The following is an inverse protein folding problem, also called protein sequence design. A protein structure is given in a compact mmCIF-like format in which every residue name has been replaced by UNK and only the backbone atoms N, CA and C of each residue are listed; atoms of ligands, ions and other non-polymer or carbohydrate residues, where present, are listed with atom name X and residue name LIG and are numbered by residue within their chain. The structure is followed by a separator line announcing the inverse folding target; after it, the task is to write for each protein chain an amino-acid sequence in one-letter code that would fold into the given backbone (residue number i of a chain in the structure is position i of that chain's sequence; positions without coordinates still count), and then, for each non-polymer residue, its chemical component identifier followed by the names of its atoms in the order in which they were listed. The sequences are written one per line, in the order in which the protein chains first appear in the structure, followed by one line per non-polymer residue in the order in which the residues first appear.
data_IF_720757426303
#
_entry.id   IF_720757426303
#
_cell.length_a   1.000
_cell.length_b   1.000
_cell.length_c   1.000
_cell.angle_alpha   90.00
_cell.angle_beta   90.00
_cell.angle_gamma   90.00
#
_symmetry.space_group_name_H-M   'P 1'
#
loop_
_entity.id
_entity.type
_entity.pdbx_description
1 polymer ?
#
# COMPACT_ATOMS: atom_id res chain seq x y z
N UNK A 1 3.74 14.88 0.09
CA UNK A 1 2.96 15.81 1.47
C UNK A 1 2.00 16.68 0.99
N UNK A 2 1.38 15.78 0.89
CA UNK A 2 -0.65 16.95 0.25
C UNK A 2 -0.65 17.28 1.42
N UNK A 3 -1.16 16.33 2.62
CA UNK A 3 -1.32 17.11 3.74
C UNK A 3 -1.06 18.38 4.00
N UNK A 4 0.17 18.50 3.86
CA UNK A 4 0.87 20.23 4.48
C UNK A 4 0.97 21.24 3.19
N UNK A 5 1.08 20.37 2.22
CA UNK A 5 1.40 21.57 1.09
C UNK A 5 0.03 21.60 0.13
N UNK A 6 0.17 23.61 0.06
CA UNK A 6 -1.33 23.31 -0.96
C UNK A 6 -0.99 22.37 -2.46
N UNK A 7 -2.15 22.56 -3.49
CA UNK A 7 -2.29 21.77 -4.46
C UNK A 7 -1.11 22.04 -5.24
N UNK A 8 -0.99 23.62 -5.58
CA UNK A 8 0.17 23.86 -6.14
C UNK A 8 1.62 23.44 -6.23
N UNK A 9 1.95 23.49 -4.37
CA UNK A 9 3.19 23.36 -4.20
C UNK A 9 3.57 21.95 -4.52
N UNK A 10 2.35 21.19 -3.96
CA UNK A 10 2.72 19.71 -4.24
C UNK A 10 2.62 18.82 -5.72
N UNK A 11 1.86 19.38 -6.47
CA UNK A 11 1.91 19.30 -8.28
C UNK A 11 3.79 19.88 -8.55
N UNK A 12 3.94 21.37 -8.06
CA UNK A 12 5.55 21.33 -7.95
C UNK A 12 6.31 19.92 -7.91
N UNK A 13 6.64 19.79 -6.67
CA UNK A 13 7.61 18.83 -5.60
C UNK A 13 7.39 17.53 -6.62
N UNK A 14 6.13 16.84 -7.51
CA UNK A 14 6.13 15.61 -7.83
C UNK A 14 6.43 15.73 -9.34
N UNK A 15 6.11 17.11 -9.80
CA UNK A 15 6.45 17.38 -11.35
C UNK A 15 7.61 16.47 -11.82
N UNK A 16 8.69 16.59 -11.29
CA UNK A 16 10.02 15.87 -11.93
C UNK A 16 9.59 14.37 -12.36
N UNK A 17 8.96 14.02 -10.99
CA UNK A 17 9.24 12.23 -11.21
C UNK A 17 7.77 11.69 -11.95
N UNK A 18 6.82 13.02 -12.09
CA UNK A 18 5.47 12.74 -13.50
C UNK A 18 6.24 12.20 -14.06
N UNK A 19 6.84 13.44 -14.66
CA UNK A 19 7.52 13.84 -15.86
C UNK A 19 8.70 12.23 -16.62
N UNK A 20 9.06 11.98 -15.29
CA UNK A 20 10.10 10.97 -15.40
C UNK A 20 9.19 9.65 -15.87
N UNK A 21 8.44 9.22 -14.99
CA UNK A 21 7.40 8.05 -15.01
C UNK A 21 6.44 7.62 -16.24
N UNK A 22 6.20 8.98 -17.03
CA UNK A 22 5.76 9.57 -18.49
C UNK A 22 6.61 9.12 -19.43
N UNK A 23 7.88 9.24 -19.30
CA UNK A 23 8.75 9.14 -20.02
C UNK A 23 9.27 7.66 -20.27
N UNK A 24 9.11 7.08 -19.00
CA UNK A 24 9.56 5.34 -18.62
C UNK A 24 8.51 4.70 -19.00
N UNK A 25 7.29 5.21 -19.56
CA UNK A 25 6.02 4.64 -20.04
C UNK A 25 5.46 3.77 -18.51
N UNK A 26 5.63 3.90 -17.79
CA UNK A 26 5.25 3.51 -16.25
C UNK A 26 4.09 3.34 -15.99
N UNK A 27 2.95 2.35 -15.70
CA UNK A 27 1.67 2.59 -15.86
C UNK A 27 1.06 3.21 -14.28
N UNK A 28 1.46 3.38 -13.44
CA UNK A 28 0.79 4.18 -12.58
C UNK A 28 2.16 5.00 -11.59
N UNK A 29 2.03 6.06 -10.75
CA UNK A 29 2.71 6.86 -9.95
C UNK A 29 1.97 6.01 -8.55
N UNK A 30 2.47 5.03 -8.02
CA UNK A 30 2.33 4.89 -6.33
C UNK A 30 2.68 6.11 -5.43
N UNK A 31 1.76 6.93 -4.77
CA UNK A 31 1.80 8.00 -3.93
C UNK A 31 1.64 7.70 -2.64
N UNK A 32 2.16 8.07 -1.33
CA UNK A 32 2.07 7.58 -0.42
C UNK A 32 1.97 9.65 0.57
N UNK A 33 1.33 9.44 1.40
CA UNK A 33 0.89 10.34 2.32
C UNK A 33 2.26 10.38 3.26
N UNK A 34 2.96 11.46 3.37
CA UNK A 34 4.29 11.48 4.04
C UNK A 34 4.48 12.33 5.38
N UNK A 35 3.42 13.44 5.53
CA UNK A 35 3.42 14.50 6.53
C UNK A 35 3.17 13.90 7.71
N UNK A 36 4.19 14.14 8.59
CA UNK A 36 3.53 13.86 10.47
C UNK A 36 3.15 12.32 10.53
N UNK A 37 4.38 11.60 9.51
CA UNK A 37 4.34 9.84 9.65
C UNK A 37 5.12 9.75 10.99
N UNK A 38 4.61 8.56 11.22
CA UNK A 38 6.02 7.79 12.70
C UNK A 38 6.91 7.06 12.18
N UNK A 39 6.62 5.93 10.60
CA UNK A 39 7.06 5.00 10.11
C UNK A 39 8.54 5.09 10.19
N UNK A 40 9.12 6.38 10.23
CA UNK A 40 10.20 6.36 10.35
C UNK A 40 11.66 7.06 11.75
N UNK A 41 10.45 6.87 12.80
CA UNK A 41 10.60 7.03 13.75
C UNK A 41 10.80 5.88 14.91
N UNK A 42 12.04 5.30 15.56
CA UNK A 42 12.37 4.76 16.16
C UNK A 42 11.94 4.36 17.66
N UNK A 43 11.84 5.80 18.22
CA UNK A 43 11.19 5.91 19.25
C UNK A 43 9.61 6.04 19.32
N UNK A 44 9.18 6.53 18.34
CA UNK A 44 7.68 6.35 18.33
C UNK A 44 7.16 5.24 18.30
N UNK A 45 5.81 4.81 19.28
CA UNK A 45 5.23 3.37 18.74
C UNK A 45 4.27 4.08 17.78
N UNK A 46 4.29 3.11 16.59
CA UNK A 46 3.34 2.92 15.63
C UNK A 46 1.88 2.91 15.85
N UNK A 47 1.19 2.79 17.12
CA UNK A 47 0.03 2.93 17.84
C UNK A 47 -0.17 4.97 17.93
N UNK A 48 0.92 5.27 17.91
CA UNK A 48 1.06 6.98 18.09
C UNK A 48 0.79 7.72 16.68
N UNK A 49 0.60 7.00 15.70
CA UNK A 49 0.03 7.30 14.50
C UNK A 49 -0.71 8.47 14.73
N UNK A 50 -0.69 9.69 13.53
CA UNK A 50 -1.82 10.71 13.65
C UNK A 50 -3.17 9.92 13.08
N UNK A 51 -3.93 10.69 13.63
CA UNK A 51 -5.32 10.13 13.24
C UNK A 51 -6.65 11.19 12.60
N UNK A 52 -6.81 11.10 11.35
CA UNK A 52 -7.89 12.22 11.29
C UNK A 52 -9.12 11.81 11.35
N UNK A 53 -10.25 12.35 11.45
CA UNK A 53 -11.56 12.03 11.63
C UNK A 53 -12.05 11.52 10.32
N UNK A 54 -13.29 11.35 10.03
CA UNK A 54 -13.85 10.89 8.48
C UNK A 54 -13.87 12.44 7.98
N UNK A 55 -14.66 13.06 8.35
CA UNK A 55 -14.44 14.35 8.26
C UNK A 55 -13.02 15.51 7.37
N UNK A 56 -12.08 14.63 8.09
CA UNK A 56 -10.67 15.23 7.39
C UNK A 56 -10.34 14.64 6.57
N UNK A 57 -10.71 13.44 6.69
CA UNK A 57 -10.17 12.35 5.19
C UNK A 57 -10.87 12.42 4.29
N UNK A 58 -12.07 13.23 4.20
CA UNK A 58 -12.98 13.12 3.47
C UNK A 58 -12.37 14.77 2.63
N UNK A 59 -12.11 15.89 3.45
CA UNK A 59 -11.73 16.71 3.32
C UNK A 59 -10.04 16.70 1.97
N UNK A 60 -9.09 16.01 2.99
CA UNK A 60 -8.05 15.46 2.43
C UNK A 60 -8.54 14.41 0.67
N UNK A 61 -9.30 13.45 0.64
CA UNK A 61 -9.60 13.13 -0.07
C UNK A 61 -10.23 13.58 -1.18
N UNK A 62 -11.04 15.19 -1.13
CA UNK A 62 -10.79 15.50 -2.13
C UNK A 62 -10.05 16.15 -2.97
N UNK A 63 -9.03 16.68 -2.14
CA UNK A 63 -7.88 17.52 -2.09
C UNK A 63 -6.77 16.63 -3.12
N UNK A 64 -6.58 15.54 -2.28
CA UNK A 64 -5.70 14.20 -3.64
C UNK A 64 -5.91 14.04 -4.61
N UNK A 65 -7.74 14.21 -4.92
CA UNK A 65 -8.15 13.72 -6.41
C UNK A 65 -8.14 15.06 -6.94
N UNK A 66 -7.57 16.14 -6.73
CA UNK A 66 -6.99 17.01 -7.22
C UNK A 66 -5.45 16.61 -8.26
N UNK A 67 -4.98 16.49 -6.80
CA UNK A 67 -3.48 16.36 -8.03
C UNK A 67 -3.55 15.11 -8.56
N UNK A 68 -4.00 14.02 -7.97
CA UNK A 68 -4.20 12.79 -8.90
C UNK A 68 -5.21 13.02 -10.73
N UNK A 69 -5.78 13.75 -10.52
CA UNK A 69 -6.24 14.27 -11.57
C UNK A 69 -5.54 15.26 -12.53
N UNK A 70 -5.05 15.70 -11.97
CA UNK A 70 -3.69 16.72 -12.48
C UNK A 70 -2.14 15.54 -12.92
N UNK A 71 -2.21 14.45 -12.22
CA UNK A 71 -1.35 13.38 -12.85
C UNK A 71 -1.83 13.00 -13.76
N UNK A 72 -3.10 12.41 -13.92
CA UNK A 72 -4.09 11.65 -15.05
C UNK A 72 -3.89 12.32 -16.47
N UNK A 73 -4.50 13.69 -16.01
CA UNK A 73 -4.23 14.78 -17.17
C UNK A 73 -2.82 15.20 -17.65
N UNK A 74 -1.57 14.21 -17.37
CA UNK A 74 -0.34 14.02 -17.78
C UNK A 74 0.04 12.65 -18.56
N UNK A 75 -0.95 11.95 -17.99
CA UNK A 75 -0.99 10.60 -19.14
C UNK A 75 0.08 10.16 -17.58
N UNK A 76 -0.18 10.08 -16.42
CA UNK A 76 0.20 9.60 -15.50
C UNK A 76 -0.62 8.97 -14.19
N UNK A 77 -1.32 8.03 -14.33
CA UNK A 77 -2.67 7.71 -12.98
C UNK A 77 -1.76 7.54 -11.85
N UNK A 78 -3.11 7.91 -10.79
CA UNK A 78 -2.48 7.73 -9.55
C UNK A 78 -2.69 6.64 -8.62
N UNK A 79 -1.91 5.46 -8.18
CA UNK A 79 -2.06 4.69 -7.00
C UNK A 79 -2.11 5.58 -5.70
N UNK A 80 -3.07 5.34 -4.30
CA UNK A 80 -2.27 5.82 -3.54
C UNK A 80 -2.16 4.26 -2.35
N UNK A 81 -0.58 4.35 -2.09
CA UNK A 81 -0.48 3.35 -1.09
C UNK A 81 -0.32 3.83 0.45
N UNK A 82 -1.84 3.53 1.12
CA UNK A 82 -1.83 3.12 2.91
C UNK A 82 -0.90 2.75 3.47
N UNK A 83 -0.52 3.08 4.23
CA UNK A 83 1.07 2.57 5.03
C UNK A 83 0.86 2.73 6.65
N UNK A 84 1.39 1.94 7.56
CA UNK A 84 1.57 1.68 8.76
C UNK A 84 2.27 3.32 9.29
N UNK A 85 1.75 3.64 10.72
CA UNK A 85 2.54 5.27 10.71
C UNK A 85 2.04 6.16 9.76
N UNK A 86 0.93 6.30 9.46
CA UNK A 86 1.15 7.30 8.11
C UNK A 86 -0.94 8.21 8.85
N UNK A 87 -1.72 8.79 8.01
CA UNK A 87 -3.06 9.42 8.39
C UNK A 87 -3.96 7.90 7.73
N UNK A 88 -3.58 7.63 6.40
CA UNK A 88 -4.31 5.95 6.21
C UNK A 88 -3.58 5.25 6.40
N UNK A 89 -3.75 4.53 7.45
CA UNK A 89 -3.53 3.32 7.96
C UNK A 89 -4.28 2.02 7.76
N UNK A 90 -5.52 2.04 8.65
CA UNK A 90 -6.30 1.09 8.65
C UNK A 90 -7.80 1.49 7.51
N UNK A 91 -8.23 -0.06 7.81
CA UNK A 91 -9.61 -0.35 6.97
C UNK A 91 -11.08 0.73 6.49
N UNK A 92 -11.10 1.79 7.65
CA UNK A 92 -11.55 2.57 7.83
C UNK A 92 -11.25 4.04 7.36
N UNK A 93 -9.96 4.32 7.59
CA UNK A 93 -9.49 5.00 6.81
C UNK A 93 -9.54 5.39 5.23
N UNK A 94 -9.01 3.64 4.90
CA UNK A 94 -8.89 3.55 3.30
C UNK A 94 -10.27 3.64 3.02
N UNK A 95 -11.20 3.19 3.63
CA UNK A 95 -12.61 3.05 3.19
C UNK A 95 -12.69 4.93 2.99
N UNK A 96 -12.86 5.54 3.77
CA UNK A 96 -13.23 7.05 3.89
C UNK A 96 -12.62 7.61 3.02
N UNK A 97 -11.23 7.12 2.92
CA UNK A 97 -10.55 7.97 1.56
C UNK A 97 -11.05 7.53 0.17
N UNK A 98 -11.01 6.23 -0.21
CA UNK A 98 -11.82 5.87 -1.51
C UNK A 98 -12.98 6.65 -1.66
N UNK A 99 -13.90 6.38 -0.35
CA UNK A 99 -15.03 7.04 -0.73
C UNK A 99 -15.36 8.57 -1.04
N UNK A 100 -14.34 9.35 -0.55
CA UNK A 100 -14.32 10.64 -0.61
C UNK A 100 -13.86 11.62 -1.78
N UNK A 101 -13.15 10.12 -2.74
CA UNK A 101 -12.16 10.78 -3.52
C UNK A 101 -12.78 10.57 -5.18
N UNK A 102 -12.43 11.08 -5.88
CA UNK A 102 -12.31 10.70 -7.36
C UNK A 102 -12.18 9.33 -8.00
N UNK A 103 -12.53 9.05 -8.93
CA UNK A 103 -12.34 8.02 -9.97
C UNK A 103 -10.80 7.89 -10.38
N UNK A 104 -10.18 9.48 -10.37
CA UNK A 104 -9.09 9.87 -10.55
C UNK A 104 -8.01 9.02 -9.72
N UNK A 105 -8.23 8.91 -8.44
CA UNK A 105 -7.71 8.60 -7.49
C UNK A 105 -7.90 6.78 -7.69
N UNK A 106 -7.05 6.27 -7.60
CA UNK A 106 -6.78 4.24 -7.47
C UNK A 106 -6.22 4.08 -5.96
N UNK A 107 -6.33 2.38 -6.06
CA UNK A 107 -5.93 2.33 -4.80
C UNK A 107 -4.79 1.46 -5.13
N UNK A 108 -3.26 1.82 -4.51
CA UNK A 108 -2.56 0.70 -4.51
C UNK A 108 -3.12 -0.33 -3.21
N UNK A 109 -3.30 -1.40 -3.83
CA UNK A 109 -3.59 -2.40 -2.87
C UNK A 109 -2.45 -3.10 -1.98
N UNK A 110 -1.88 -2.71 -0.58
CA UNK A 110 -0.61 -3.40 -0.56
C UNK A 110 -1.69 -4.82 1.06
N UNK A 111 -1.74 -5.72 0.60
CA UNK A 111 -1.69 -6.30 1.80
C UNK A 111 -1.33 -6.66 2.85
N UNK A 112 0.07 -6.38 3.22
CA UNK A 112 0.57 -6.39 4.55
C UNK A 112 0.41 -5.66 5.13
N UNK A 113 0.32 -4.11 4.93
CA UNK A 113 -0.28 -2.96 5.04
C UNK A 113 -1.54 -2.97 6.05
N UNK A 114 -2.31 -3.52 5.03
CA UNK A 114 -3.55 -3.29 5.39
C UNK A 114 -4.21 -4.74 6.29
N UNK A 115 -3.32 -5.61 6.36
CA UNK A 115 -3.86 -6.64 7.94
C UNK A 115 -2.85 -6.43 9.00
N UNK A 116 -1.95 -5.53 8.86
CA UNK A 116 -0.93 -4.72 10.24
C UNK A 116 -2.11 -3.82 10.35
N UNK A 117 -2.64 -2.71 9.93
CA UNK A 117 -3.53 -2.24 9.87
C UNK A 117 -4.88 -2.81 10.66
N UNK A 118 -4.97 -3.70 10.82
CA UNK A 118 -6.49 -4.43 11.23
C UNK A 118 -7.34 -5.12 10.63
N UNK A 119 -6.97 -4.24 9.25
CA UNK A 119 -7.95 -4.36 8.37
C UNK A 119 -8.51 -5.68 7.36
N UNK A 120 -9.07 -6.36 6.59
CA UNK A 120 -10.03 -7.53 5.88
C UNK A 120 -9.65 -7.07 4.57
N UNK A 121 -8.62 -8.19 4.49
CA UNK A 121 -7.82 -8.44 3.06
C UNK A 121 -9.11 -8.79 1.59
N UNK A 122 -9.92 -9.65 2.00
CA UNK A 122 -11.07 -10.08 0.84
C UNK A 122 -12.38 -8.98 1.26
N UNK A 123 -12.43 -8.57 2.02
CA UNK A 123 -13.42 -7.39 2.42
C UNK A 123 -13.02 -6.32 1.64
N UNK A 124 -11.96 -6.00 1.57
CA UNK A 124 -11.59 -4.35 0.95
C UNK A 124 -10.91 -4.77 -0.55
N UNK A 125 -10.79 -6.07 -0.41
CA UNK A 125 -10.37 -6.06 -2.34
C UNK A 125 -12.05 -5.98 -3.27
N UNK A 126 -12.86 -6.92 -2.26
CA UNK A 126 -14.29 -6.97 -2.83
C UNK A 126 -15.12 -5.34 -3.12
N UNK A 127 -14.53 -4.85 -1.86
CA UNK A 127 -15.52 -3.57 -2.18
C UNK A 127 -14.56 -2.48 -3.32
N UNK A 128 -13.40 -2.55 -3.20
CA UNK A 128 -12.34 -1.77 -4.40
C UNK A 128 -11.91 -1.95 -5.07
N UNK A 129 -11.98 -3.25 -5.89
CA UNK A 129 -10.96 -3.95 -6.95
C UNK A 129 -11.28 -3.46 -8.21
N UNK A 130 -12.77 -2.82 -8.35
CA UNK A 130 -12.62 -1.76 -9.58
C UNK A 130 -11.47 -0.72 -9.60
N UNK A 131 -10.99 -0.42 -8.67
CA UNK A 131 -10.38 0.89 -8.36
C UNK A 131 -8.95 0.32 -7.72
N UNK A 132 -8.59 -0.76 -7.94
CA UNK A 132 -7.28 -0.72 -7.64
C UNK A 132 -6.50 -1.23 -9.04
N UNK A 133 -5.26 0.08 -9.07
CA UNK A 133 -4.50 -0.21 -10.38
C UNK A 133 -2.78 -0.67 -9.82
N UNK A 134 -2.71 -0.94 -9.09
CA UNK A 134 -1.43 -1.76 -8.22
C UNK A 134 -1.23 -2.42 -7.40
N UNK A 135 -0.52 -3.60 -7.28
CA UNK A 135 -0.69 -4.74 -6.57
C UNK A 135 0.34 -4.60 -5.92
N UNK A 136 0.61 -4.61 -4.09
CA UNK A 136 1.87 -4.82 -3.22
C UNK A 136 1.22 -6.28 -2.41
N UNK A 137 2.34 -7.23 -3.11
CA UNK A 137 2.11 -8.66 -2.45
C UNK A 137 2.79 -8.62 -0.95
N UNK A 138 2.69 -8.36 0.22
CA UNK A 138 3.46 -8.39 1.03
C UNK A 138 2.62 -9.21 2.39
N UNK A 139 3.30 -10.20 3.31
CA UNK A 139 2.91 -11.17 3.80
C UNK A 139 3.03 -10.99 5.64
N UNK A 140 2.56 -11.13 6.25
CA UNK A 140 2.82 -10.67 7.45
C UNK A 140 3.02 -12.12 8.92
N UNK A 141 3.48 -11.82 9.95
CA UNK A 141 3.42 -12.46 10.83
C UNK A 141 2.92 -12.47 12.07
N UNK A 142 1.20 -12.56 12.35
CA UNK A 142 0.50 -11.87 13.22
C UNK A 142 0.92 -11.78 14.92
N UNK A 143 1.74 -12.84 14.61
CA UNK A 143 2.07 -12.84 16.41
C UNK A 143 3.32 -11.97 16.85
N UNK A 144 3.70 -11.23 15.43
CA UNK A 144 4.53 -9.95 16.14
C UNK A 144 4.26 -9.31 15.76
N UNK A 145 3.41 -8.68 15.12
CA UNK A 145 2.16 -7.83 14.92
C UNK A 145 1.26 -7.45 16.30
N UNK A 146 0.97 -8.70 16.91
CA UNK A 146 0.42 -8.51 17.69
C UNK A 146 1.09 -7.70 18.96
N UNK A 147 2.86 -9.01 19.21
CA UNK A 147 3.53 -7.92 20.00
C UNK A 147 3.78 -6.69 19.89
N UNK A 148 3.90 -6.21 18.60
CA UNK A 148 4.02 -5.05 18.46
C UNK A 148 3.10 -3.97 18.73
N UNK A 149 1.95 -4.51 18.40
CA UNK A 149 0.69 -3.37 18.66
C UNK A 149 0.62 -3.40 21.16
N UNK A 150 0.57 -4.55 21.15
CA UNK A 150 0.06 -4.78 22.84
C UNK A 150 1.51 -3.82 23.40
N UNK A 151 2.56 -4.13 23.25
CA UNK A 151 3.74 -3.18 24.11
C UNK A 151 4.48 -2.14 23.33
N UNK A 152 3.76 -1.19 22.49
CA UNK A 152 3.61 -0.12 21.96
C UNK A 152 4.78 0.28 21.55
N UNK A 153 5.15 -0.65 20.43
CA UNK A 153 6.69 -0.63 19.90
C UNK A 153 6.75 0.03 18.63
N UNK A 154 7.63 0.75 18.04
CA UNK A 154 7.86 1.51 16.92
C UNK A 154 7.49 0.48 15.65
N UNK A 155 7.46 1.40 14.73
CA UNK A 155 7.35 0.31 12.89
C UNK A 155 8.50 -0.15 12.88
N UNK A 156 9.68 0.32 12.62
CA UNK A 156 10.83 0.09 12.76
C UNK A 156 11.21 -1.29 13.78
N UNK A 157 10.78 -1.12 15.48
CA UNK A 157 10.66 -2.44 16.07
C UNK A 157 10.32 -3.25 15.02
N UNK A 158 9.03 -3.39 14.44
CA UNK A 158 8.77 -4.24 13.59
C UNK A 158 8.98 -4.53 12.55
N UNK A 159 9.90 -4.22 11.46
CA UNK A 159 10.47 -4.37 10.64
C UNK A 159 11.47 -5.62 11.21
N UNK A 160 12.32 -4.79 12.02
CA UNK A 160 13.45 -5.46 12.79
C UNK A 160 12.97 -7.21 13.55
N UNK A 161 11.89 -7.16 13.92
CA UNK A 161 11.45 -8.17 14.20
C UNK A 161 10.89 -9.14 13.53
N UNK A 162 10.64 -8.79 12.02
CA UNK A 162 9.98 -9.69 11.24
C UNK A 162 8.55 -9.12 11.01
N UNK A 163 7.90 -8.61 11.76
CA UNK A 163 6.55 -8.46 11.37
C UNK A 163 5.98 -8.39 10.14
N UNK A 164 6.79 -8.01 8.53
CA UNK A 164 6.83 -8.09 7.20
C UNK A 164 7.62 -9.23 6.90
N UNK A 165 7.24 -10.10 6.05
CA UNK A 165 7.91 -10.74 5.02
C UNK A 165 7.29 -11.10 3.50
N UNK A 166 8.04 -11.87 2.86
CA UNK A 166 7.57 -12.02 1.34
C UNK A 166 6.11 -13.50 1.43
N UNK A 167 5.21 -13.23 0.35
CA UNK A 167 3.95 -14.31 0.41
C UNK A 167 4.48 -15.68 0.11
N UNK A 168 3.71 -15.84 1.08
CA UNK A 168 3.99 -17.77 1.29
C UNK A 168 4.89 -17.82 2.76
N UNK A 169 5.69 -16.98 2.97
CA UNK A 169 6.06 -17.03 4.74
C UNK A 169 5.02 -16.56 6.00
N UNK A 170 4.35 -15.96 5.82
CA UNK A 170 3.77 -15.06 6.85
C UNK A 170 1.88 -16.52 6.69
N UNK A 171 1.08 -15.15 6.40
CA UNK A 171 -0.28 -15.96 7.32
C UNK A 171 -1.48 -15.40 5.56
N UNK A 172 -1.54 -14.67 5.09
CA UNK A 172 -2.08 -14.52 3.75
C UNK A 172 -2.62 -15.49 3.10
N UNK A 173 -3.56 -15.64 2.51
CA UNK A 173 -3.73 -16.81 1.40
C UNK A 173 -3.84 -16.01 -0.08
N UNK A 174 -2.64 -15.97 -0.33
CA UNK A 174 -2.61 -15.09 -1.48
C UNK A 174 -2.93 -16.16 -2.87
N UNK A 175 -3.92 -17.64 -2.54
CA UNK A 175 -4.43 -18.23 -3.67
C UNK A 175 -5.40 -17.43 -3.79
N UNK A 176 -6.20 -17.35 -2.52
CA UNK A 176 -7.45 -16.39 -2.57
C UNK A 176 -7.70 -15.18 -3.11
N UNK A 177 -6.42 -14.27 -2.84
CA UNK A 177 -6.70 -12.70 -3.44
C UNK A 177 -6.15 -12.76 -5.01
N UNK A 178 -5.09 -14.14 -5.56
CA UNK A 178 -5.30 -13.82 -6.86
C UNK A 178 -6.70 -14.34 -7.47
N UNK A 179 -7.13 -15.68 -6.97
CA UNK A 179 -8.49 -15.93 -7.74
C UNK A 179 -9.52 -14.72 -7.76
N UNK A 180 -9.33 -13.73 -7.25
CA UNK A 180 -10.26 -11.96 -7.11
C UNK A 180 -9.64 -11.35 -7.86
N UNK A 181 -8.52 -11.11 -7.73
CA UNK A 181 -7.95 -10.61 -8.91
C UNK A 181 -8.06 -10.76 -10.53
N UNK A 182 -8.02 -12.21 -10.17
CA UNK A 182 -8.58 -12.73 -12.07
C UNK A 182 -9.81 -12.47 -12.01
N UNK A 183 -10.97 -12.88 -11.05
CA UNK A 183 -12.27 -12.92 -11.26
C UNK A 183 -12.69 -11.20 -12.06
N UNK A 184 -12.16 -10.14 -11.34
CA UNK A 184 -11.89 -8.58 -11.82
C UNK A 184 -11.38 -8.47 -12.78
N UNK A 185 -10.85 -9.44 -13.89
CA UNK A 185 -10.35 -9.16 -14.90
C UNK A 185 -8.88 -7.99 -14.49
N UNK A 186 -8.25 -8.08 -13.07
CA UNK A 186 -7.17 -7.19 -13.11
C UNK A 186 -5.97 -7.22 -13.90
N UNK A 187 -5.53 -6.14 -14.51
CA UNK A 187 -4.59 -6.09 -15.61
C UNK A 187 -3.37 -5.15 -14.65
N UNK A 188 -2.26 -5.18 -13.74
CA UNK A 188 -1.46 -4.08 -13.86
C UNK A 188 0.00 -5.12 -13.12
N UNK A 189 0.34 -4.57 -12.15
CA UNK A 189 1.62 -5.16 -11.71
C UNK A 189 1.66 -5.22 -10.33
N UNK A 190 1.70 -7.09 -10.16
CA UNK A 190 2.09 -7.18 -8.83
C UNK A 190 3.29 -7.62 -8.40
N UNK A 191 3.58 -6.62 -7.37
CA UNK A 191 5.08 -6.54 -6.56
C UNK A 191 5.36 -6.96 -5.23
N UNK A 192 6.34 -8.26 -5.52
CA UNK A 192 6.77 -8.72 -4.19
C UNK A 192 7.46 -7.47 -3.18
N UNK A 193 6.45 -7.57 -2.26
CA UNK A 193 7.52 -6.77 -1.43
C UNK A 193 7.20 -7.13 0.21
N UNK A 194 8.56 -6.50 1.03
CA UNK A 194 9.14 -6.97 1.97
C UNK A 194 9.61 -5.89 2.87
N UNK A 195 9.13 -5.50 4.11
CA UNK A 195 9.93 -4.70 4.93
C UNK A 195 11.03 -5.53 5.84
N UNK A 196 11.88 -6.00 5.94
CA UNK A 196 12.53 -6.83 6.54
C UNK A 196 14.17 -5.93 6.77
N UNK A 197 14.50 -6.62 7.68
CA UNK A 197 16.02 -6.84 8.91
C UNK A 197 16.92 -7.64 7.45
N UNK A 198 17.60 -7.46 6.92
CA UNK A 198 18.80 -8.14 5.87
C UNK A 198 19.18 -9.10 6.40
N UNK A 199 20.01 -8.99 7.61
CA UNK A 199 20.65 -9.72 8.17
C UNK A 199 19.48 -11.03 8.74
N UNK A 200 18.31 -10.65 9.08
CA UNK A 200 17.58 -11.94 9.29
C UNK A 200 17.06 -12.50 7.98
N UNK A 201 16.91 -11.96 7.37
CA UNK A 201 16.16 -12.45 5.89
C UNK A 201 17.04 -11.96 4.88
N UNK A 202 17.96 -12.65 3.98
CA UNK A 202 18.70 -12.45 3.34
C UNK A 202 18.00 -12.22 1.95
N UNK A 203 18.18 -11.06 0.99
CA UNK A 203 17.41 -10.35 0.40
C UNK A 203 17.13 -11.48 -0.97
N UNK A 204 18.20 -11.99 -1.33
CA UNK A 204 18.09 -13.09 -2.79
C UNK A 204 17.45 -14.03 -1.91
N UNK A 205 17.26 -14.35 -1.30
CA UNK A 205 16.39 -15.94 -1.03
C UNK A 205 15.06 -15.76 -0.41
N UNK A 206 14.92 -14.60 -0.37
CA UNK A 206 13.15 -13.80 0.46
C UNK A 206 12.92 -13.89 -0.72
N UNK A 207 13.59 -13.06 -1.60
CA UNK A 207 12.89 -12.65 -2.93
C UNK A 207 11.93 -13.49 -4.16
N UNK A 208 13.42 -14.60 -3.94
CA UNK A 208 13.22 -15.74 -4.74
C UNK A 208 11.36 -16.54 -4.18
N UNK A 209 11.97 -16.53 -3.03
CA UNK A 209 10.42 -17.62 -2.15
C UNK A 209 9.61 -16.50 -2.49
N UNK A 210 9.37 -15.20 -2.50
CA UNK A 210 8.25 -14.51 -3.07
C UNK A 210 7.59 -14.65 -4.61
N UNK A 211 8.51 -14.76 -5.01
CA UNK A 211 8.38 -14.82 -6.21
C UNK A 211 7.48 -16.23 -7.15
N UNK A 212 8.35 -17.06 -5.94
CA UNK A 212 8.30 -18.38 -6.98
C UNK A 212 6.52 -18.61 -6.29
N UNK A 213 6.28 -18.28 -4.93
CA UNK A 213 5.07 -18.64 -4.29
C UNK A 213 3.88 -17.29 -5.37
N UNK A 214 4.12 -16.60 -5.93
CA UNK A 214 3.11 -15.42 -6.61
C UNK A 214 3.25 -16.23 -8.10
N UNK A 215 4.17 -16.65 -8.59
CA UNK A 215 4.19 -16.99 -9.76
C UNK A 215 3.44 -18.53 -9.84
N UNK A 216 3.32 -19.87 -8.77
CA UNK A 216 2.43 -20.31 -8.51
C UNK A 216 0.90 -20.06 -8.41
N UNK A 217 0.53 -18.90 -7.36
CA UNK A 217 -0.69 -19.23 -7.03
C UNK A 217 -1.62 -18.36 -8.08
N UNK A 218 -0.40 -17.35 -9.12
CA UNK A 218 -1.17 -16.39 -10.12
C UNK A 218 -1.84 -17.45 -11.32
N UNK A 219 -0.67 -18.15 -11.36
CA UNK A 219 -1.17 -20.05 -12.44
C UNK A 219 -1.98 -20.62 -11.55
N UNK A 220 -2.49 -20.53 -10.73
CA UNK A 220 -3.38 -21.56 -10.36
C UNK A 220 -4.88 -20.57 -10.13
N UNK A 221 -4.04 -19.29 -10.31
CA UNK A 221 -6.08 -18.63 -10.53
C UNK A 221 -6.16 -17.91 -11.88
N UNK A 222 -5.20 -18.93 -13.05
CA UNK A 222 -5.41 -18.41 -14.06
C UNK A 222 -4.78 -17.28 -15.15
N UNK A 223 -4.00 -16.03 -13.69
CA UNK A 223 -3.65 -14.96 -14.11
C UNK A 223 -2.35 -15.04 -15.02
N UNK A 224 -2.43 -14.48 -16.71
CA UNK A 224 -1.25 -14.58 -16.90
C UNK A 224 -0.15 -13.81 -16.42
N UNK A 225 1.03 -14.36 -16.58
CA UNK A 225 2.54 -13.64 -16.28
C UNK A 225 3.41 -12.97 -17.46
N UNK A 226 3.32 -12.50 -17.98
CA UNK A 226 4.15 -11.42 -18.79
C UNK A 226 5.42 -11.53 -18.34
#
# INVERSE_FOLDING_TARGET
NSLINDFSKECEVISQQVDQFVELSSPCIVYAECSNTVQGEMQTPVNSRPKLTRDEIFSYASKISEIAKWCSDRGMPMAYHHHMGSIIENEDDVNWLMEGSSSDLSLCFDTGHLLFGGGDVMATLDRWGDRIHHVHYKDIRPDIVKDIRENNKSFLDAVIAGAFTVPGDGCIDFQAVSNSLAAMSYSGWIVVEAEQDPAKAPPYDYSKMGYEHIVKVCKMADLSIN
#
